data_IF_135585190405
#
_entry.id   IF_135585190405
#
_cell.length_a   1.000
_cell.length_b   1.000
_cell.length_c   1.000
_cell.angle_alpha   90.00
_cell.angle_beta   90.00
_cell.angle_gamma   90.00
#
_symmetry.space_group_name_H-M   'P 1'
#
loop_
_entity.id
_entity.type
_entity.pdbx_description
1 polymer ?
#
# COMPACT_ATOMS: atom_id res chain seq x y z
N UNK A 1 2.67 -7.58 31.47
CA UNK A 1 2.17 -9.10 31.43
C UNK A 1 1.34 -9.95 31.61
N UNK A 2 0.95 -10.89 31.54
CA UNK A 2 -0.12 -11.93 31.02
C UNK A 2 0.28 -12.71 29.29
N UNK A 3 1.90 -13.32 29.31
CA UNK A 3 2.21 -13.73 28.10
C UNK A 3 2.57 -13.10 27.26
N UNK A 4 2.84 -11.49 27.35
CA UNK A 4 2.89 -10.98 26.30
C UNK A 4 4.46 -11.01 25.83
N UNK A 5 4.98 -11.24 26.29
CA UNK A 5 6.65 -11.53 25.90
C UNK A 5 6.51 -11.87 24.96
N UNK A 6 6.00 -13.11 24.34
CA UNK A 6 5.94 -13.69 22.98
C UNK A 6 5.95 -12.68 21.64
N UNK A 7 5.29 -11.39 21.99
CA UNK A 7 5.38 -10.76 21.06
C UNK A 7 4.90 -9.26 20.72
N UNK A 8 5.25 -9.06 22.25
CA UNK A 8 5.36 -7.10 22.44
C UNK A 8 7.38 -7.33 22.92
N UNK A 9 7.88 -6.50 22.46
CA UNK A 9 8.92 -6.10 22.60
C UNK A 9 9.31 -5.54 24.31
N UNK A 10 10.50 -5.62 24.96
CA UNK A 10 10.76 -4.26 25.79
C UNK A 10 10.34 -3.05 25.52
N UNK A 11 9.97 -2.16 26.39
CA UNK A 11 9.88 -0.48 26.07
C UNK A 11 11.14 0.08 25.87
N UNK A 12 11.26 0.24 24.91
CA UNK A 12 12.06 1.59 24.21
C UNK A 12 11.72 2.43 23.31
N UNK A 13 12.64 3.53 22.80
CA UNK A 13 12.29 4.60 22.26
C UNK A 13 11.12 4.51 21.17
N UNK A 14 11.18 3.29 20.30
CA UNK A 14 10.26 3.43 19.25
C UNK A 14 8.55 3.48 19.68
N UNK A 15 8.48 2.94 21.03
CA UNK A 15 7.33 2.91 21.79
C UNK A 15 6.36 4.74 21.91
N UNK A 16 7.57 5.48 21.38
CA UNK A 16 7.07 6.72 21.49
C UNK A 16 6.99 7.45 20.17
N UNK A 17 7.32 6.79 19.27
CA UNK A 17 7.70 7.37 17.58
C UNK A 17 6.81 6.23 16.40
N UNK A 18 5.93 7.61 15.84
CA UNK A 18 4.96 6.70 15.05
C UNK A 18 5.78 6.12 13.66
N UNK A 19 5.93 5.25 13.27
CA UNK A 19 7.08 4.88 11.89
C UNK A 19 5.66 5.27 10.88
N UNK A 20 6.00 6.09 9.95
CA UNK A 20 5.13 6.84 8.94
C UNK A 20 5.52 6.27 7.58
N UNK A 21 5.23 5.34 6.29
CA UNK A 21 5.21 4.61 5.45
C UNK A 21 5.31 5.86 4.33
N UNK A 22 5.96 6.81 3.22
CA UNK A 22 5.99 7.09 2.27
C UNK A 22 6.34 6.78 1.12
N UNK A 23 5.45 7.02 0.56
CA UNK A 23 5.36 6.16 -1.35
C UNK A 23 5.28 7.41 -2.11
N UNK A 24 5.69 6.94 -3.58
CA UNK A 24 5.97 7.88 -4.60
C UNK A 24 5.59 6.45 -5.91
N UNK A 25 5.11 7.33 -6.75
CA UNK A 25 4.83 6.42 -7.92
C UNK A 25 5.12 6.92 -8.99
N UNK A 26 5.86 7.13 -9.78
CA UNK A 26 6.30 7.68 -11.31
C UNK A 26 5.41 6.80 -11.99
N UNK A 27 5.95 7.25 -13.32
CA UNK A 27 5.16 7.17 -14.43
C UNK A 27 5.53 5.70 -15.22
N UNK A 28 6.57 5.70 -15.19
CA UNK A 28 7.28 4.28 -15.28
C UNK A 28 7.05 3.27 -15.08
N UNK A 29 6.88 3.55 -13.33
CA UNK A 29 6.57 2.86 -12.27
C UNK A 29 5.03 1.95 -12.36
N UNK A 30 4.11 3.42 -12.41
CA UNK A 30 2.54 3.37 -12.81
C UNK A 30 2.39 2.26 -13.88
N UNK A 31 2.97 2.27 -15.36
CA UNK A 31 3.06 1.44 -16.17
C UNK A 31 3.36 -0.28 -15.95
N UNK A 32 4.20 -0.12 -15.30
CA UNK A 32 4.85 -1.11 -14.91
C UNK A 32 3.90 -2.17 -14.11
N UNK A 33 3.80 -1.44 -12.69
CA UNK A 33 2.56 -2.22 -11.83
C UNK A 33 1.17 -1.78 -11.69
N UNK A 34 0.42 -1.05 -12.50
CA UNK A 34 -0.93 -1.03 -12.59
C UNK A 34 -1.60 -1.45 -13.09
N UNK A 35 -1.02 -2.27 -14.37
CA UNK A 35 -2.38 -3.46 -14.68
C UNK A 35 -2.79 -4.58 -13.93
N UNK A 36 -1.59 -5.05 -13.06
CA UNK A 36 -1.74 -5.67 -11.98
C UNK A 36 -2.17 -5.24 -10.82
N UNK A 37 -2.16 -4.00 -10.05
CA UNK A 37 -3.08 -3.59 -9.47
C UNK A 37 -4.29 -3.25 -9.56
N UNK A 38 -4.83 -2.72 -11.05
CA UNK A 38 -6.02 -3.07 -11.52
C UNK A 38 -6.65 -4.09 -11.65
N UNK A 39 -6.16 -5.46 -12.23
CA UNK A 39 -6.28 -6.77 -12.16
C UNK A 39 -7.12 -7.11 -11.03
N UNK A 40 -5.89 -7.33 -9.58
CA UNK A 40 -6.43 -7.21 -8.19
C UNK A 40 -7.19 -6.55 -7.83
N UNK A 41 -7.73 -5.19 -7.85
CA UNK A 41 -8.49 -4.64 -7.47
C UNK A 41 -10.12 -5.11 -8.10
N UNK A 42 -9.61 -5.34 -9.30
CA UNK A 42 -11.22 -6.16 -10.18
C UNK A 42 -11.86 -7.01 -9.61
N UNK A 43 -10.86 -8.36 -9.16
CA UNK A 43 -10.91 -9.74 -8.72
C UNK A 43 -11.32 -9.78 -7.18
N UNK A 44 -11.32 -8.82 -6.63
CA UNK A 44 -11.48 -8.32 -5.16
C UNK A 44 -12.42 -7.65 -5.07
N UNK A 45 -13.55 -7.12 -6.17
CA UNK A 45 -14.62 -6.31 -6.26
C UNK A 45 -14.30 -4.90 -5.68
N UNK A 46 -13.04 -4.40 -5.70
CA UNK A 46 -12.89 -3.05 -5.22
C UNK A 46 -13.12 -1.98 -6.62
N UNK A 47 -14.25 -1.72 -7.51
CA UNK A 47 -14.69 -1.12 -8.64
C UNK A 47 -14.33 -0.09 -8.59
N UNK A 48 -13.65 1.20 -7.34
CA UNK A 48 -13.08 2.23 -7.33
C UNK A 48 -11.85 2.38 -6.89
N UNK A 49 -10.94 1.29 -6.29
CA UNK A 49 -9.87 1.28 -6.80
C UNK A 49 -9.56 1.01 -8.22
N UNK A 50 -9.77 -0.12 -8.41
CA UNK A 50 -9.45 -0.72 -10.02
C UNK A 50 -9.45 0.60 -11.12
N UNK A 51 -10.98 1.83 -10.95
CA UNK A 51 -11.05 2.24 -11.49
C UNK A 51 -10.02 4.29 -10.99
N UNK A 52 -9.11 4.06 -10.33
CA UNK A 52 -8.31 5.03 -9.45
C UNK A 52 -7.17 4.79 -10.29
N UNK A 53 -6.89 3.52 -10.60
CA UNK A 53 -5.64 3.08 -11.51
C UNK A 53 -5.73 3.32 -12.97
N UNK A 54 -7.18 2.77 -13.79
CA UNK A 54 -7.27 2.88 -15.13
C UNK A 54 -7.47 4.30 -15.35
N UNK A 55 -7.82 5.12 -14.43
CA UNK A 55 -7.55 6.94 -14.86
C UNK A 55 -6.16 7.39 -15.32
N UNK A 56 -5.40 6.72 -14.10
CA UNK A 56 -4.30 7.05 -14.19
C UNK A 56 -3.63 6.90 -15.50
N UNK A 57 -3.41 5.60 -15.95
CA UNK A 57 -2.82 4.19 -16.70
C UNK A 57 -3.38 5.31 -18.20
N UNK A 58 -4.57 5.39 -18.59
CA UNK A 58 -5.07 6.47 -19.51
C UNK A 58 -4.49 7.66 -19.54
N UNK A 59 -4.41 8.27 -18.71
CA UNK A 59 -4.14 10.21 -18.43
C UNK A 59 -2.47 10.18 -18.42
N UNK A 60 -1.61 9.04 -19.03
CA UNK A 60 -0.40 8.60 -19.41
C UNK A 60 0.13 8.89 -20.87
N UNK A 61 -0.46 8.95 -21.79
CA UNK A 61 -0.59 8.66 -22.79
C UNK A 61 -0.95 9.69 -23.54
#
# INVERSE_FOLDING_TARGET
TGGTARFASPLNVLDFVKIVSVVGVNEAALQAIGPAAETLARTEGLTAHAAAVTRRLRGSG
#
